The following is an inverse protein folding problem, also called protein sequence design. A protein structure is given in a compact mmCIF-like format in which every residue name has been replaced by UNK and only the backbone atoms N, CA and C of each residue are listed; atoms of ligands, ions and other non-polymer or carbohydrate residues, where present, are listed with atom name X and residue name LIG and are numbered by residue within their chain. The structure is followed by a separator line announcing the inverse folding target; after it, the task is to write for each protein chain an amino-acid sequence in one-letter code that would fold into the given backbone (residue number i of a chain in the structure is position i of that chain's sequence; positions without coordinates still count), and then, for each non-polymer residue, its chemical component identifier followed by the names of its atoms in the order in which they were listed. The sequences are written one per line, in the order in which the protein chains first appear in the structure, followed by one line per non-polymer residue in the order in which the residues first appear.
data_IF_540499533417
#
_entry.id   IF_540499533417
#
_cell.length_a   1.000
_cell.length_b   1.000
_cell.length_c   1.000
_cell.angle_alpha   90.00
_cell.angle_beta   90.00
_cell.angle_gamma   90.00
#
_symmetry.space_group_name_H-M   'P 1'
#
loop_
_entity.id
_entity.type
_entity.pdbx_description
1 polymer ?
#
# COMPACT_ATOMS: atom_id res chain seq x y z
N UNK A 1 -14.04 28.58 37.34
CA UNK A 1 -12.71 28.76 36.74
C UNK A 1 -12.45 27.64 35.96
N UNK A 2 -12.35 26.38 36.32
CA UNK A 2 -11.80 25.02 35.67
C UNK A 2 -13.71 24.93 34.61
N UNK A 3 -14.36 24.77 35.51
CA UNK A 3 -15.71 24.39 34.70
C UNK A 3 -16.45 25.35 33.81
N UNK A 4 -16.37 26.21 33.93
CA UNK A 4 -16.11 27.96 32.57
C UNK A 4 -15.56 27.45 31.35
N UNK A 5 -14.13 27.37 31.54
CA UNK A 5 -13.09 26.68 30.73
C UNK A 5 -13.80 25.25 29.67
N UNK A 6 -14.27 24.27 31.05
CA UNK A 6 -15.22 23.30 29.70
C UNK A 6 -15.83 23.52 29.24
N UNK A 7 -16.86 24.49 29.53
CA UNK A 7 -18.16 25.09 28.85
C UNK A 7 -17.76 25.63 28.21
N UNK A 8 -16.99 26.28 27.93
CA UNK A 8 -16.64 27.01 26.59
C UNK A 8 -15.92 26.16 25.15
N UNK A 9 -14.76 25.23 25.87
CA UNK A 9 -14.48 24.31 25.12
C UNK A 9 -15.48 23.22 24.38
N UNK A 10 -16.98 23.11 25.23
CA UNK A 10 -17.56 22.12 24.51
C UNK A 10 -18.57 22.78 23.75
N UNK A 11 -18.83 24.30 24.05
CA UNK A 11 -19.51 24.97 22.80
C UNK A 11 -18.69 24.88 21.32
N UNK A 12 -17.38 25.24 21.57
CA UNK A 12 -16.77 25.39 20.32
C UNK A 12 -16.35 23.99 19.41
N UNK A 13 -16.47 22.98 20.58
CA UNK A 13 -16.64 21.38 19.69
C UNK A 13 -17.98 21.13 19.33
N UNK A 14 -18.69 21.28 20.03
CA UNK A 14 -20.26 21.34 19.45
C UNK A 14 -20.16 22.17 17.99
N UNK A 15 -19.90 23.23 18.27
CA UNK A 15 -20.13 23.74 16.89
C UNK A 15 -19.34 23.22 15.57
N UNK A 16 -18.31 23.17 16.02
CA UNK A 16 -17.05 22.18 14.96
C UNK A 16 -17.85 20.69 14.39
N UNK A 17 -17.93 19.99 15.47
CA UNK A 17 -18.85 18.77 15.37
C UNK A 17 -20.24 19.00 14.35
N UNK A 18 -20.75 19.86 14.39
CA UNK A 18 -22.13 20.10 13.78
C UNK A 18 -21.66 20.64 12.11
N UNK A 19 -21.06 21.47 12.52
CA UNK A 19 -19.88 21.76 11.01
C UNK A 19 -19.32 20.73 9.89
N UNK A 20 -18.75 20.12 10.62
CA UNK A 20 -18.08 18.29 10.27
C UNK A 20 -19.07 17.43 9.56
N UNK A 21 -20.22 17.43 10.33
CA UNK A 21 -21.30 16.23 10.37
C UNK A 21 -21.93 17.00 8.86
N UNK A 22 -22.00 18.38 8.78
CA UNK A 22 -22.99 18.68 7.48
C UNK A 22 -22.29 18.47 6.52
N UNK A 23 -20.96 18.98 6.45
CA UNK A 23 -20.10 18.76 4.97
C UNK A 23 -20.25 17.44 4.69
N UNK A 24 -20.07 16.34 5.81
CA UNK A 24 -20.01 15.13 5.20
C UNK A 24 -21.41 14.30 4.94
N UNK A 25 -22.70 15.01 5.12
CA UNK A 25 -24.06 14.85 4.89
C UNK A 25 -24.30 15.16 3.66
N UNK A 26 -23.87 16.69 3.40
CA UNK A 26 -23.72 17.40 2.18
C UNK A 26 -23.28 16.72 1.13
N UNK A 27 -22.08 15.88 1.26
CA UNK A 27 -21.04 15.07 0.30
C UNK A 27 -21.67 14.00 -0.16
N UNK A 28 -22.23 13.30 0.83
CA UNK A 28 -22.90 12.20 0.77
C UNK A 28 -24.43 12.01 -0.04
N UNK A 29 -25.09 13.53 0.43
CA UNK A 29 -26.26 13.32 -0.49
C UNK A 29 -26.31 14.19 -1.75
N UNK A 30 -25.15 14.88 -2.51
CA UNK A 30 -24.72 15.14 -3.40
C UNK A 30 -24.22 13.81 -4.29
N UNK A 31 -23.23 13.07 -3.89
CA UNK A 31 -22.91 11.62 -4.49
C UNK A 31 -24.30 10.85 -4.53
N UNK A 32 -25.03 10.84 -3.56
CA UNK A 32 -26.24 10.15 -3.67
C UNK A 32 -27.55 10.36 -5.18
N UNK A 33 -27.39 12.07 -5.03
CA UNK A 33 -28.50 12.40 -6.09
C UNK A 33 -27.59 12.68 -7.29
N UNK A 34 -26.48 12.36 -7.97
CA UNK A 34 -25.53 12.28 -8.93
C UNK A 34 -25.94 10.79 -9.33
N UNK A 35 -25.79 10.01 -8.45
CA UNK A 35 -26.04 8.51 -8.83
C UNK A 35 -27.65 8.42 -9.37
N UNK A 36 -28.54 9.07 -8.64
CA UNK A 36 -29.92 9.21 -8.61
C UNK A 36 -30.13 9.53 -10.30
N UNK A 37 -29.47 10.49 -10.52
CA UNK A 37 -29.49 11.62 -11.95
C UNK A 37 -29.32 10.27 -13.22
N UNK A 38 -28.09 9.54 -12.99
CA UNK A 38 -27.44 8.88 -13.94
C UNK A 38 -28.75 7.57 -14.22
N UNK A 39 -29.21 7.52 -13.06
CA UNK A 39 -29.99 5.74 -13.33
C UNK A 39 -31.13 6.48 -13.89
N UNK A 40 -31.54 7.36 -13.73
CA UNK A 40 -33.07 8.11 -14.50
C UNK A 40 -32.85 8.38 -15.68
N UNK A 41 -31.65 8.99 -15.86
CA UNK A 41 -30.80 9.12 -17.31
C UNK A 41 -30.97 7.10 -18.50
N UNK A 42 -30.27 6.56 -17.63
CA UNK A 42 -30.10 5.28 -17.46
C UNK A 42 -31.66 4.33 -18.26
N UNK A 43 -32.56 4.83 -17.35
CA UNK A 43 -33.95 4.33 -17.52
C UNK A 43 -34.66 4.80 -18.34
N UNK A 44 -34.46 6.43 -18.53
CA UNK A 44 -35.32 6.47 -20.05
C UNK A 44 -34.69 6.22 -21.34
N UNK A 45 -33.44 6.23 -21.23
CA UNK A 45 -32.53 5.45 -22.73
C UNK A 45 -32.62 3.69 -22.80
N UNK A 46 -32.94 2.86 -21.91
CA UNK A 46 -33.41 1.35 -21.84
C UNK A 46 -34.76 1.71 -22.40
N UNK A 47 -35.58 2.54 -21.86
CA UNK A 47 -37.38 2.17 -22.17
C UNK A 47 -37.07 2.70 -23.88
N UNK A 48 -36.94 3.73 -23.90
CA UNK A 48 -36.77 4.20 -25.33
C UNK A 48 -36.13 3.42 -26.57
N UNK A 49 -35.10 2.69 -25.85
CA UNK A 49 -34.45 1.29 -26.68
C UNK A 49 -35.29 0.24 -26.63
N UNK A 50 -35.90 -0.10 -25.55
CA UNK A 50 -36.65 -1.27 -25.48
C UNK A 50 -37.99 -0.99 -26.19
N UNK A 51 -38.74 0.10 -26.45
CA UNK A 51 -40.03 0.61 -27.51
C UNK A 51 -39.24 0.86 -28.43
N UNK A 52 -38.22 0.73 -28.73
CA UNK A 52 -37.80 0.89 -30.68
C UNK A 52 -37.56 -0.63 -30.74
N UNK A 53 -36.98 -1.38 -30.44
CA UNK A 53 -36.45 -2.85 -30.09
C UNK A 53 -37.70 -3.64 -30.69
N UNK A 54 -39.19 -3.34 -29.70
CA UNK A 54 -40.35 -3.96 -30.12
C UNK A 54 -40.63 -3.50 -31.76
N UNK A 55 -40.78 -2.29 -32.06
CA UNK A 55 -40.95 -2.20 -33.60
C UNK A 55 -39.94 -2.58 -34.17
N UNK A 56 -38.88 -2.86 -34.28
CA UNK A 56 -37.42 -3.23 -35.26
C UNK A 56 -37.67 -4.76 -34.92
N UNK A 57 -38.45 -5.46 -33.74
CA UNK A 57 -37.75 -6.62 -34.26
C UNK A 57 -38.77 -7.80 -34.96
N UNK A 58 -39.80 -7.31 -35.59
CA UNK A 58 -40.59 -7.95 -36.62
C UNK A 58 -39.99 -7.45 -37.99
N UNK A 59 -38.99 -6.63 -38.19
CA UNK A 59 -39.08 -5.85 -39.45
C UNK A 59 -38.17 -6.65 -40.26
N UNK A 60 -38.74 -6.73 -41.37
CA UNK A 60 -37.89 -8.05 -42.67
C UNK A 60 -36.36 -7.57 -42.76
N UNK A 61 -36.55 -5.96 -43.05
CA UNK A 61 -34.48 -6.30 -43.31
C UNK A 61 -33.39 -6.22 -41.85
N UNK A 62 -33.77 -5.80 -40.72
CA UNK A 62 -32.99 -6.26 -39.65
C UNK A 62 -33.15 -7.46 -39.03
N UNK A 63 -34.29 -8.38 -39.16
CA UNK A 63 -34.29 -10.24 -39.07
C UNK A 63 -33.25 -10.28 -40.10
N UNK A 64 -33.32 -10.13 -41.50
CA UNK A 64 -32.10 -10.41 -42.55
C UNK A 64 -30.56 -10.32 -42.13
N UNK A 65 -30.46 -8.60 -41.25
CA UNK A 65 -29.11 -8.21 -40.70
C UNK A 65 -28.73 -9.19 -39.48
N UNK A 66 -29.56 -9.53 -38.81
CA UNK A 66 -29.04 -10.09 -37.56
C UNK A 66 -29.10 -12.11 -37.68
N UNK A 67 -29.62 -12.37 -39.12
CA UNK A 67 -28.76 -13.63 -39.67
C UNK A 67 -27.69 -13.77 -39.81
N UNK A 68 -27.32 -12.43 -40.86
CA UNK A 68 -26.06 -12.30 -41.87
C UNK A 68 -25.02 -12.35 -40.89
N UNK A 69 -25.20 -10.60 -40.05
CA UNK A 69 -24.04 -10.22 -39.18
C UNK A 69 -22.98 -11.47 -38.30
N UNK A 70 -23.43 -13.10 -37.72
CA UNK A 70 -23.04 -13.39 -37.13
C UNK A 70 -21.85 -14.34 -38.33
N UNK A 71 -22.28 -14.55 -39.72
CA UNK A 71 -21.65 -14.92 -40.48
C UNK A 71 -20.59 -14.64 -41.29
N UNK A 72 -20.29 -13.61 -41.07
CA UNK A 72 -19.85 -12.51 -41.45
C UNK A 72 -17.80 -12.99 -40.83
N UNK A 73 -16.83 -13.39 -41.07
CA UNK A 73 -15.98 -13.62 -40.24
C UNK A 73 -14.77 -12.36 -39.56
N UNK A 74 -15.13 -11.54 -40.05
CA UNK A 74 -15.30 -10.19 -39.68
C UNK A 74 -15.38 -10.11 -38.55
N UNK A 75 -16.60 -10.25 -37.91
CA UNK A 75 -16.91 -9.61 -36.86
C UNK A 75 -16.35 -10.17 -35.81
N UNK A 76 -16.07 -12.14 -35.95
CA UNK A 76 -15.33 -12.89 -35.37
C UNK A 76 -13.77 -12.27 -34.73
N UNK A 77 -13.39 -11.92 -35.84
CA UNK A 77 -11.83 -11.68 -35.61
C UNK A 77 -11.27 -10.13 -34.77
N UNK A 78 -12.61 -8.99 -35.22
CA UNK A 78 -12.90 -7.92 -34.66
C UNK A 78 -13.16 -8.16 -32.82
N UNK A 79 -13.27 -9.08 -32.28
CA UNK A 79 -13.98 -9.35 -30.92
C UNK A 79 -12.66 -9.96 -30.55
N UNK A 80 -12.13 -11.04 -30.99
CA UNK A 80 -11.04 -11.58 -30.38
C UNK A 80 -9.97 -10.64 -31.03
N UNK A 81 -9.57 -9.87 -31.98
CA UNK A 81 -8.72 -9.11 -31.62
C UNK A 81 -8.63 -7.86 -30.32
N UNK A 82 -9.90 -7.34 -30.40
CA UNK A 82 -10.73 -6.79 -29.23
C UNK A 82 -10.17 -7.33 -27.48
N UNK A 83 -10.32 -8.15 -27.67
CA UNK A 83 -9.98 -9.24 -25.92
C UNK A 83 -8.03 -9.37 -26.18
N UNK A 84 -7.68 -9.73 -27.47
CA UNK A 84 -6.24 -9.71 -27.19
C UNK A 84 -6.01 -8.00 -26.99
N UNK A 85 -6.26 -7.18 -27.40
CA UNK A 85 -6.14 -5.74 -27.20
C UNK A 85 -5.93 -5.25 -26.18
N UNK A 86 -7.21 -5.48 -25.32
CA UNK A 86 -7.32 -5.66 -23.87
C UNK A 86 -6.47 -6.40 -23.11
N UNK A 87 -6.43 -7.29 -22.86
CA UNK A 87 -5.64 -8.52 -22.38
C UNK A 87 -4.07 -8.11 -22.62
N UNK A 88 -3.85 -7.26 -23.69
CA UNK A 88 -1.92 -6.82 -24.16
C UNK A 88 -1.78 -5.56 -23.12
N UNK A 89 -2.63 -5.16 -22.71
CA UNK A 89 -3.13 -3.47 -22.06
C UNK A 89 -2.99 -3.99 -20.56
N UNK A 90 -3.67 -4.57 -20.25
CA UNK A 90 -3.38 -5.36 -18.49
C UNK A 90 -2.32 -6.13 -18.51
N UNK A 91 -1.99 -6.92 -19.71
CA UNK A 91 -0.36 -7.17 -19.26
C UNK A 91 0.57 -6.36 -19.35
N UNK A 92 0.85 -5.06 -19.99
CA UNK A 92 1.21 -4.37 -20.42
C UNK A 92 1.40 -3.19 -18.62
N UNK A 93 0.67 -3.08 -18.08
CA UNK A 93 0.30 -2.32 -16.92
C UNK A 93 0.74 -3.01 -15.92
N UNK A 94 0.44 -4.38 -15.73
CA UNK A 94 0.97 -5.28 -14.41
C UNK A 94 2.79 -5.46 -14.36
N UNK A 95 2.89 -5.42 -15.96
CA UNK A 95 4.69 -6.15 -15.92
C UNK A 95 5.17 -4.55 -15.48
N UNK A 96 4.65 -3.60 -15.96
CA UNK A 96 4.89 -1.85 -15.38
C UNK A 96 4.78 -1.56 -14.30
N UNK A 97 3.90 -2.22 -13.49
CA UNK A 97 3.64 -2.02 -11.93
C UNK A 97 4.72 -3.12 -11.50
N UNK A 98 4.88 -4.17 -11.96
CA UNK A 98 6.01 -5.37 -11.50
C UNK A 98 7.43 -4.29 -11.53
N UNK A 99 7.71 -3.99 -12.68
CA UNK A 99 9.42 -3.82 -12.85
C UNK A 99 9.45 -2.32 -11.63
N UNK A 100 8.06 -1.55 -11.88
CA UNK A 100 9.03 -0.82 -10.32
C UNK A 100 9.25 -1.27 -9.08
N UNK A 101 8.01 -2.18 -9.03
CA UNK A 101 8.18 -2.99 -7.83
C UNK A 101 9.42 -3.59 -7.05
N UNK A 102 10.08 -4.21 -7.94
CA UNK A 102 11.49 -5.04 -8.45
C UNK A 102 12.22 -3.91 -8.07
N UNK A 103 12.57 -2.89 -8.75
CA UNK A 103 13.63 -1.71 -8.67
C UNK A 103 13.34 -1.25 -7.06
N UNK A 104 12.66 -0.89 -6.60
CA UNK A 104 12.47 -0.51 -5.04
C UNK A 104 12.56 -1.42 -3.99
N UNK A 105 12.33 -2.76 -4.26
CA UNK A 105 12.82 -4.20 -3.60
C UNK A 105 14.49 -4.16 -3.70
N UNK A 106 15.00 -4.07 -4.84
CA UNK A 106 16.51 -3.98 -5.25
C UNK A 106 17.55 -3.10 -4.46
N UNK A 107 17.12 -1.70 -4.63
CA UNK A 107 17.22 -0.65 -3.33
C UNK A 107 17.09 -0.70 -1.89
N UNK A 108 16.01 -1.15 -1.53
CA UNK A 108 15.67 -1.18 -0.63
C UNK A 108 16.55 -2.94 0.32
N UNK A 109 16.85 -3.60 -0.81
CA UNK A 109 18.14 -4.56 -0.45
C UNK A 109 19.68 -4.28 -0.74
N UNK A 110 19.83 -3.41 -1.44
CA UNK A 110 20.63 -2.67 -1.31
C UNK A 110 20.89 -1.94 -0.03
N UNK A 111 20.26 -1.46 0.74
CA UNK A 111 20.51 -0.67 1.58
C UNK A 111 20.37 -1.41 2.76
N UNK A 112 19.98 -2.32 3.29
CA UNK A 112 19.48 -3.31 4.16
C UNK A 112 21.12 -4.20 4.17
N UNK A 113 22.06 -4.47 3.11
CA UNK A 113 22.96 -4.98 3.10
C UNK A 113 24.11 -4.30 3.24
N UNK A 114 24.35 -2.80 2.92
CA UNK A 114 24.98 -2.25 3.34
C UNK A 114 24.95 -1.74 4.83
N UNK A 115 23.85 -1.93 5.64
CA UNK A 115 23.59 -1.63 7.06
C UNK A 115 24.07 -2.78 7.78
N UNK A 116 23.81 -4.13 6.92
CA UNK A 116 24.36 -5.04 7.98
C UNK A 116 25.94 -5.40 8.08
N UNK A 117 26.89 -4.53 6.83
CA UNK A 117 28.41 -4.90 6.27
C UNK A 117 28.70 -3.84 7.52
N UNK A 118 27.86 -2.40 7.66
CA UNK A 118 28.49 -1.39 8.72
C UNK A 118 28.60 -2.13 10.07
N UNK A 119 27.40 -2.91 10.26
CA UNK A 119 26.61 -3.89 11.64
C UNK A 119 28.01 -5.15 12.20
N UNK A 120 28.37 -5.18 10.76
CA UNK A 120 29.37 -6.59 11.40
C UNK A 120 30.81 -5.96 11.34
N UNK A 121 31.23 -4.84 10.71
CA UNK A 121 32.19 -4.52 10.96
C UNK A 121 32.48 -4.14 12.42
N UNK A 122 31.46 -3.29 13.06
CA UNK A 122 31.23 -2.55 14.66
C UNK A 122 31.18 -4.24 15.38
N UNK A 123 30.60 -5.12 15.07
CA UNK A 123 30.72 -6.20 15.60
C UNK A 123 32.05 -6.95 16.29
N UNK A 124 32.66 -7.07 14.58
CA UNK A 124 34.01 -7.41 14.69
C UNK A 124 35.06 -6.69 15.99
N UNK A 125 35.23 -5.41 15.34
CA UNK A 125 35.70 -4.08 16.26
C UNK A 125 35.28 -4.44 17.72
N UNK A 126 34.21 -4.89 18.30
CA UNK A 126 33.96 -4.98 19.78
C UNK A 126 34.16 -5.71 20.29
N UNK A 127 34.59 -7.15 19.37
CA UNK A 127 35.06 -8.23 19.78
C UNK A 127 36.60 -8.24 19.88
N UNK A 128 37.54 -7.49 18.93
CA UNK A 128 38.47 -7.35 19.17
C UNK A 128 38.83 -6.40 20.60
N UNK A 129 38.26 -5.27 20.32
CA UNK A 129 38.39 -4.86 22.24
C UNK A 129 37.90 -5.34 23.09
N UNK A 130 36.77 -6.65 23.23
CA UNK A 130 36.97 -7.31 24.62
C UNK A 130 37.87 -8.12 24.31
N UNK A 131 38.57 -8.84 23.68
CA UNK A 131 39.65 -9.62 23.86
C UNK A 131 40.83 -8.71 24.32
N UNK A 132 41.16 -7.68 24.24
CA UNK A 132 42.26 -7.24 24.58
C UNK A 132 41.54 -7.02 26.05
N UNK A 133 40.45 -6.29 26.64
CA UNK A 133 39.91 -6.10 28.05
C UNK A 133 40.39 -7.27 28.73
N UNK A 134 39.70 -8.50 28.00
CA UNK A 134 39.90 -9.56 28.98
C UNK A 134 41.65 -10.10 29.49
N UNK A 135 41.86 -9.65 28.12
CA UNK A 135 43.97 -9.98 28.36
C UNK A 135 44.35 -8.97 29.70
N UNK A 136 43.55 -7.91 29.65
CA UNK A 136 44.20 -7.08 30.34
C UNK A 136 43.61 -7.43 31.93
N UNK A 137 42.52 -7.60 31.97
CA UNK A 137 42.38 -8.41 33.10
C UNK A 137 42.60 -9.92 33.46
N UNK A 138 43.10 -10.49 32.66
CA UNK A 138 44.16 -11.56 32.97
C UNK A 138 45.49 -11.32 33.47
N UNK A 139 46.60 -10.26 33.16
CA UNK A 139 47.30 -9.85 33.19
C UNK A 139 47.27 -9.11 34.67
N UNK A 140 46.13 -8.54 34.97
CA UNK A 140 45.63 -7.41 36.26
C UNK A 140 45.75 -8.34 37.13
N UNK A 141 44.87 -9.63 37.61
CA UNK A 141 44.12 -10.89 38.16
C UNK A 141 45.99 -11.96 38.65
N UNK A 142 47.00 -12.08 37.37
CA UNK A 142 48.38 -12.97 37.86
C UNK A 142 48.85 -11.36 38.90
N UNK A 143 49.04 -10.03 38.32
CA UNK A 143 49.87 -9.28 39.45
C UNK A 143 49.10 -9.22 40.38
N UNK A 144 47.77 -9.29 40.67
CA UNK A 144 47.69 -9.44 42.22
C UNK A 144 47.79 -10.24 43.04
N UNK A 145 47.52 -11.60 42.67
CA UNK A 145 47.90 -12.68 43.10
C UNK A 145 49.53 -12.97 43.36
N UNK A 146 50.59 -12.57 42.55
CA UNK A 146 51.83 -12.34 42.68
C UNK A 146 52.02 -11.37 44.12
N UNK A 147 50.96 -9.90 43.94
CA UNK A 147 51.27 -8.93 45.21
C UNK A 147 50.70 -9.89 46.57
N UNK A 148 49.83 -10.08 46.33
CA UNK A 148 49.30 -11.22 47.44
C UNK A 148 49.88 -12.22 47.89
N UNK A 149 50.61 -13.04 47.56
CA UNK A 149 51.72 -13.73 47.98
C UNK A 149 52.76 -13.34 48.18
N UNK A 150 53.53 -12.33 47.76
CA UNK A 150 54.58 -11.45 48.85
C UNK A 150 53.99 -10.55 50.28
N UNK A 151 52.94 -10.28 49.97
CA UNK A 151 52.31 -9.49 51.47
C UNK A 151 51.87 -10.84 52.55
N UNK A 152 51.81 -12.09 51.93
CA UNK A 152 51.67 -13.18 53.19
C UNK A 152 52.47 -13.38 53.62
N UNK A 153 54.00 -13.77 52.50
CA UNK A 153 55.54 -14.15 52.86
C UNK A 153 55.71 -13.00 54.06
N UNK A 154 55.26 -11.16 53.91
CA UNK A 154 55.92 -10.55 54.78
C UNK A 154 55.25 -10.19 56.21
N UNK A 155 53.92 -10.84 55.83
CA UNK A 155 53.13 -11.13 57.20
C UNK A 155 53.72 -12.31 58.46
N UNK A 156 54.00 -13.63 57.68
CA UNK A 156 54.96 -14.67 58.40
C UNK A 156 56.26 -14.10 58.67
N UNK A 157 56.50 -13.15 58.57
CA UNK A 157 57.80 -13.09 59.46
C UNK A 157 57.95 -11.70 60.56
#
# INVERSE_FOLDING_TARGET
VLGHLEEERDLKLTDIMTQLQALCRGALARKNYQRRIQQLNAIRVIQRNGRALLKIRNWKWWRLFTKIKPLLQVTRQDEELKQKQEEMNRLKTEMGSRVIQAQDMEEKLQLVQQERSVLNDRLAHLNEVLGECEENSRRMQKRNDELESILQEMEQR
#
